data_IF_231004850238
#
_entry.id   IF_231004850238
#
_cell.length_a   1.000
_cell.length_b   1.000
_cell.length_c   1.000
_cell.angle_alpha   90.00
_cell.angle_beta   90.00
_cell.angle_gamma   90.00
#
_symmetry.space_group_name_H-M   'P 1'
#
loop_
_entity.id
_entity.type
_entity.pdbx_description
1 polymer ?
#
# COMPACT_ATOMS: atom_id res chain seq x y z
N UNK A 1 45.85 73.89 -17.04
CA UNK A 1 45.37 73.28 -18.10
C UNK A 1 44.30 73.27 -18.94
N UNK A 2 43.63 74.26 -19.12
CA UNK A 2 42.11 74.46 -19.78
C UNK A 2 42.29 73.78 -21.12
N UNK A 3 42.24 72.46 -21.36
CA UNK A 3 41.63 71.60 -22.69
C UNK A 3 40.66 72.94 -23.66
N UNK A 4 41.45 73.32 -24.71
CA UNK A 4 40.71 74.26 -26.12
C UNK A 4 38.73 73.75 -25.97
N UNK A 5 38.05 74.37 -26.10
CA UNK A 5 36.88 74.17 -26.24
C UNK A 5 36.76 73.18 -27.62
N UNK A 6 37.70 73.25 -28.50
CA UNK A 6 37.29 72.22 -30.01
C UNK A 6 37.69 70.90 -29.60
N UNK A 7 38.72 70.56 -29.06
CA UNK A 7 39.24 69.19 -28.17
C UNK A 7 37.83 68.61 -27.23
N UNK A 8 36.91 69.42 -26.49
CA UNK A 8 36.06 68.82 -25.58
C UNK A 8 35.04 68.29 -26.46
N UNK A 9 34.82 68.80 -27.68
CA UNK A 9 33.62 68.90 -28.56
C UNK A 9 33.71 67.44 -29.52
N UNK A 10 35.33 67.58 -29.91
CA UNK A 10 35.63 65.92 -30.39
C UNK A 10 35.64 64.80 -29.35
N UNK A 11 35.76 64.91 -27.99
CA UNK A 11 35.31 64.04 -27.09
C UNK A 11 34.50 63.33 -27.08
N UNK A 12 33.12 64.36 -26.89
CA UNK A 12 31.73 64.24 -26.36
C UNK A 12 31.22 63.71 -27.78
N UNK A 13 31.73 63.81 -29.08
CA UNK A 13 31.20 63.09 -29.96
C UNK A 13 31.39 61.73 -30.51
N UNK A 14 32.87 61.26 -29.96
CA UNK A 14 33.62 60.24 -29.97
C UNK A 14 33.03 59.66 -28.98
N UNK A 15 32.40 59.96 -27.43
CA UNK A 15 31.53 58.67 -26.69
C UNK A 15 30.83 58.83 -27.11
N UNK A 16 29.54 59.62 -27.72
CA UNK A 16 28.48 59.60 -28.11
C UNK A 16 28.32 58.05 -29.17
N UNK A 17 29.36 57.87 -30.48
CA UNK A 17 29.57 57.54 -31.44
C UNK A 17 29.79 55.92 -30.84
N UNK A 18 30.81 55.74 -29.99
CA UNK A 18 31.14 54.86 -29.24
C UNK A 18 29.62 53.88 -28.58
N UNK A 19 29.21 55.20 -27.63
CA UNK A 19 27.75 54.85 -27.00
C UNK A 19 26.84 53.82 -27.30
N UNK A 20 26.69 54.69 -28.64
CA UNK A 20 25.77 53.89 -30.21
C UNK A 20 26.01 52.58 -30.90
N UNK A 21 27.73 52.61 -31.10
CA UNK A 21 27.52 51.67 -31.75
C UNK A 21 27.86 50.42 -30.44
N UNK A 22 28.55 50.39 -29.42
CA UNK A 22 27.75 49.55 -27.90
C UNK A 22 26.32 49.32 -27.93
N UNK A 23 25.43 50.10 -28.13
CA UNK A 23 24.08 49.89 -28.13
C UNK A 23 23.66 48.96 -29.29
N UNK A 24 24.32 49.50 -30.24
CA UNK A 24 24.14 48.46 -31.62
C UNK A 24 24.43 46.90 -31.86
N UNK A 25 25.68 47.23 -31.02
CA UNK A 25 26.32 45.66 -30.82
C UNK A 25 25.16 44.65 -30.21
N UNK A 26 24.79 45.40 -28.93
CA UNK A 26 24.05 44.67 -28.12
C UNK A 26 22.61 44.20 -28.61
N UNK A 27 22.09 45.17 -29.18
CA UNK A 27 20.67 44.80 -29.88
C UNK A 27 21.22 43.94 -31.41
N UNK A 28 22.01 43.89 -31.93
CA UNK A 28 22.19 43.14 -32.81
C UNK A 28 22.82 41.46 -32.25
N UNK A 29 23.37 41.27 -31.26
CA UNK A 29 23.92 40.32 -30.27
C UNK A 29 23.01 39.64 -29.56
N UNK A 30 22.10 40.63 -29.20
CA UNK A 30 20.82 40.05 -28.17
C UNK A 30 20.23 38.71 -29.28
N UNK A 31 20.53 37.76 -29.11
CA UNK A 31 19.79 36.10 -29.44
C UNK A 31 18.54 36.46 -29.63
N UNK A 32 18.00 37.02 -30.76
CA UNK A 32 16.36 36.98 -31.10
C UNK A 32 16.17 35.42 -30.77
N UNK A 33 15.69 35.50 -29.94
CA UNK A 33 14.99 33.75 -29.32
C UNK A 33 14.49 33.38 -30.39
N UNK A 34 14.38 32.37 -31.29
CA UNK A 34 13.85 31.46 -32.14
C UNK A 34 13.39 30.78 -31.44
N UNK A 35 12.09 31.49 -30.31
CA UNK A 35 10.92 30.47 -29.93
C UNK A 35 10.29 30.04 -31.07
N UNK A 36 11.04 29.06 -32.02
CA UNK A 36 10.22 28.80 -32.80
C UNK A 36 9.03 27.96 -32.67
N UNK A 37 8.18 28.22 -33.78
CA UNK A 37 6.71 27.67 -33.45
C UNK A 37 7.00 26.07 -33.48
N UNK A 38 7.37 25.77 -33.98
CA UNK A 38 8.17 23.79 -33.96
C UNK A 38 8.08 23.66 -32.01
N UNK A 39 8.86 24.58 -31.46
CA UNK A 39 9.45 24.06 -29.62
C UNK A 39 7.93 24.30 -29.13
N UNK A 40 6.97 25.05 -29.30
CA UNK A 40 5.86 25.10 -28.47
C UNK A 40 5.08 24.65 -29.14
N UNK A 41 4.87 23.59 -30.41
CA UNK A 41 3.83 22.25 -30.71
C UNK A 41 4.76 21.27 -30.08
N UNK A 42 6.00 21.10 -29.89
CA UNK A 42 7.00 19.76 -29.34
C UNK A 42 6.36 19.93 -27.50
N UNK A 43 6.19 20.67 -27.12
CA UNK A 43 5.73 20.82 -25.93
C UNK A 43 4.53 20.93 -25.35
N UNK A 44 3.54 21.27 -25.94
CA UNK A 44 2.21 20.82 -26.18
C UNK A 44 1.92 19.03 -26.91
N UNK A 45 2.66 18.81 -27.29
CA UNK A 45 2.88 17.28 -28.15
C UNK A 45 2.77 16.42 -26.49
N UNK A 46 3.90 16.86 -25.86
CA UNK A 46 4.84 16.08 -25.11
C UNK A 46 3.66 15.93 -23.76
N UNK A 47 3.19 17.76 -23.09
CA UNK A 47 2.07 17.39 -22.55
C UNK A 47 0.99 16.95 -22.16
N UNK A 48 0.46 16.89 -23.98
CA UNK A 48 -1.11 15.71 -24.13
C UNK A 48 -0.80 14.19 -23.84
N UNK A 49 0.53 13.88 -24.12
CA UNK A 49 1.04 12.43 -24.45
C UNK A 49 0.81 12.12 -22.62
N UNK A 50 1.61 12.98 -21.94
CA UNK A 50 1.69 12.81 -20.31
C UNK A 50 0.42 13.38 -19.26
N UNK A 51 -0.83 13.84 -20.38
CA UNK A 51 -1.69 13.95 -19.68
C UNK A 51 -2.93 12.66 -19.72
N UNK A 52 -2.37 11.81 -21.22
CA UNK A 52 -3.18 10.85 -21.32
C UNK A 52 -2.28 9.43 -20.90
N UNK A 53 -1.27 9.20 -20.49
CA UNK A 53 -0.77 8.53 -19.57
C UNK A 53 -1.14 8.72 -18.39
N UNK A 54 -1.54 9.68 -17.56
CA UNK A 54 -1.88 10.25 -15.91
C UNK A 54 -3.60 9.33 -16.01
N UNK A 55 -3.82 9.93 -17.38
CA UNK A 55 -5.54 9.26 -17.40
C UNK A 55 -5.60 7.76 -17.40
N UNK A 56 -4.85 7.50 -18.51
CA UNK A 56 -4.89 5.66 -18.11
C UNK A 56 -4.04 4.93 -17.65
N UNK A 57 -3.04 5.71 -16.47
CA UNK A 57 -3.04 5.29 -15.05
C UNK A 57 -3.85 5.76 -14.10
N UNK A 58 -4.71 6.74 -14.19
CA UNK A 58 -5.98 6.64 -13.35
C UNK A 58 -6.77 6.05 -13.27
N UNK A 59 -7.10 4.83 -14.89
CA UNK A 59 -8.32 3.69 -15.06
C UNK A 59 -7.38 2.99 -14.07
N UNK A 60 -6.21 2.82 -14.63
CA UNK A 60 -5.27 1.25 -14.29
C UNK A 60 -5.52 1.00 -12.36
N UNK A 61 -5.46 1.89 -11.70
CA UNK A 61 -5.32 2.28 -10.49
C UNK A 61 -7.13 1.99 -10.14
N UNK A 62 -7.60 2.38 -10.71
CA UNK A 62 -9.40 2.44 -10.40
C UNK A 62 -9.52 0.90 -10.25
N UNK A 63 -9.40 0.11 -11.31
CA UNK A 63 -9.43 -1.07 -11.85
C UNK A 63 -8.68 -1.91 -11.11
N UNK A 64 -7.08 -1.42 -10.22
CA UNK A 64 -6.87 -2.55 -9.35
C UNK A 64 -7.86 -2.33 -7.52
N UNK A 65 -7.59 -1.04 -7.60
CA UNK A 65 -8.63 -1.05 -6.79
C UNK A 65 -9.97 -1.97 -6.37
N UNK A 66 -10.77 -1.73 -7.15
CA UNK A 66 -12.27 -2.42 -7.60
C UNK A 66 -11.52 -4.16 -7.57
N UNK A 67 -10.84 -4.12 -8.11
CA UNK A 67 -10.07 -5.61 -8.27
C UNK A 67 -9.68 -6.11 -7.00
N UNK A 68 -9.13 -5.61 -5.68
CA UNK A 68 -8.63 -5.38 -4.58
C UNK A 68 -10.12 -5.98 -3.29
N UNK A 69 -11.11 -5.26 -4.10
CA UNK A 69 -12.19 -4.73 -3.50
C UNK A 69 -13.03 -6.49 -3.38
N UNK A 70 -12.85 -6.86 -4.62
CA UNK A 70 -13.95 -8.08 -4.89
C UNK A 70 -12.95 -9.17 -4.04
N UNK A 71 -11.67 -8.98 -4.60
CA UNK A 71 -10.71 -10.25 -3.63
C UNK A 71 -11.27 -10.28 -2.25
N UNK A 72 -11.21 -9.33 -2.19
CA UNK A 72 -11.15 -8.84 0.07
C UNK A 72 -12.57 -9.68 0.40
N UNK A 73 -13.66 -9.48 -0.57
CA UNK A 73 -15.03 -9.78 -0.31
C UNK A 73 -15.10 -11.46 -0.40
N UNK A 74 -14.21 -11.76 -1.61
CA UNK A 74 -13.97 -13.11 -1.49
C UNK A 74 -13.05 -13.87 -0.63
N UNK A 75 -12.43 -13.45 -0.18
CA UNK A 75 -12.08 -14.02 1.10
C UNK A 75 -12.92 -14.05 2.52
N UNK A 76 -13.64 -13.07 2.65
CA UNK A 76 -14.58 -12.87 3.72
C UNK A 76 -15.02 -14.63 4.24
N UNK A 77 -15.52 -14.95 2.83
CA UNK A 77 -15.97 -16.56 2.53
C UNK A 77 -15.14 -17.71 2.72
N UNK A 78 -14.14 -17.65 2.88
CA UNK A 78 -13.32 -18.44 2.81
C UNK A 78 -12.52 -18.91 4.61
N UNK A 79 -12.24 -20.13 4.85
CA UNK A 79 -12.24 -20.48 6.06
C UNK A 79 -10.74 -20.21 6.32
N UNK A 80 -10.29 -19.33 7.23
CA UNK A 80 -9.26 -18.47 7.89
C UNK A 80 -9.12 -18.55 9.31
N UNK A 81 -10.05 -18.83 9.91
CA UNK A 81 -10.04 -18.65 11.40
C UNK A 81 -10.10 -19.76 11.94
N UNK A 82 -8.94 -20.41 12.83
CA UNK A 82 -8.90 -22.03 13.05
C UNK A 82 -8.85 -21.87 14.97
N UNK A 83 -9.30 -22.49 15.78
CA UNK A 83 -9.73 -22.61 17.18
C UNK A 83 -9.36 -23.95 16.91
N UNK A 84 -7.83 -24.51 18.01
CA UNK A 84 -7.92 -25.39 18.76
C UNK A 84 -7.82 -25.84 20.51
N UNK A 85 -8.88 -26.64 20.63
CA UNK A 85 -8.63 -27.08 22.19
C UNK A 85 -8.68 -28.42 22.68
N UNK A 86 -8.02 -29.21 23.24
CA UNK A 86 -7.17 -29.92 23.88
C UNK A 86 -7.32 -30.52 24.80
N UNK A 87 -8.00 -31.98 25.57
CA UNK A 87 -8.42 -31.96 26.58
C UNK A 87 -8.91 -33.76 26.76
N UNK A 88 -8.43 -33.67 28.08
CA UNK A 88 -8.85 -35.25 28.79
C UNK A 88 -10.44 -35.24 29.08
N UNK A 89 -11.16 -35.98 27.83
CA UNK A 89 -12.76 -36.04 28.50
C UNK A 89 -13.37 -37.10 29.48
N UNK A 90 -12.30 -37.76 29.89
CA UNK A 90 -12.56 -39.06 30.87
C UNK A 90 -11.11 -38.71 32.23
N UNK A 91 -10.79 -38.79 33.04
CA UNK A 91 -10.32 -38.51 34.23
C UNK A 91 -9.01 -39.12 34.08
N UNK A 92 -9.63 -40.35 33.95
CA UNK A 92 -8.44 -41.63 33.70
C UNK A 92 -7.90 -42.33 32.74
N UNK A 93 -7.93 -40.80 31.58
CA UNK A 93 -7.49 -41.32 30.29
C UNK A 93 -6.86 -40.08 29.99
N UNK A 94 -5.70 -40.12 30.58
CA UNK A 94 -4.50 -38.85 30.50
C UNK A 94 -4.11 -39.02 29.01
N UNK A 95 -3.21 -37.54 28.76
CA UNK A 95 -2.62 -37.66 27.27
C UNK A 95 -3.36 -36.21 26.38
N UNK A 96 -4.31 -35.73 26.98
CA UNK A 96 -4.74 -34.73 25.92
C UNK A 96 -5.53 -35.46 24.55
N UNK A 97 -5.86 -36.43 24.24
CA UNK A 97 -6.44 -37.08 22.91
C UNK A 97 -7.27 -37.14 22.49
N UNK A 98 -8.70 -35.86 23.24
CA UNK A 98 -10.08 -35.67 22.69
C UNK A 98 -9.48 -33.93 22.41
N UNK A 99 -10.39 -33.22 21.79
CA UNK A 99 -10.02 -32.51 21.49
C UNK A 99 -11.23 -31.77 20.42
N UNK A 100 -11.17 -30.16 20.95
CA UNK A 100 -12.83 -29.43 19.77
C UNK A 100 -11.90 -28.25 18.97
N UNK A 101 -11.96 -28.65 17.25
CA UNK A 101 -11.65 -27.62 16.45
C UNK A 101 -12.67 -26.52 15.75
N UNK A 102 -12.37 -25.35 15.75
CA UNK A 102 -13.22 -24.87 15.28
C UNK A 102 -12.65 -24.06 13.82
N UNK A 103 -13.14 -24.46 12.68
CA UNK A 103 -12.75 -23.73 11.33
C UNK A 103 -14.02 -22.86 11.01
N UNK A 104 -13.83 -21.55 10.90
CA UNK A 104 -14.87 -20.59 10.44
C UNK A 104 -14.01 -19.11 9.65
N UNK A 105 -15.18 -18.82 8.54
CA UNK A 105 -14.15 -17.71 7.80
C UNK A 105 -14.40 -16.73 8.75
N UNK A 106 -14.23 -15.37 8.09
CA UNK A 106 -14.19 -14.52 8.02
C UNK A 106 -15.52 -13.57 9.11
N UNK A 107 -16.66 -13.64 8.85
CA UNK A 107 -17.52 -13.64 9.67
C UNK A 107 -18.42 -14.64 10.66
N UNK A 108 -17.66 -15.21 10.97
CA UNK A 108 -17.61 -16.46 11.90
C UNK A 108 -18.60 -17.62 11.62
N UNK A 109 -18.96 -18.29 10.03
CA UNK A 109 -19.38 -19.08 10.00
C UNK A 109 -18.55 -20.04 9.42
N UNK A 110 -18.94 -21.33 9.66
CA UNK A 110 -18.64 -22.27 9.49
C UNK A 110 -18.97 -24.02 10.34
N UNK A 111 -18.18 -24.46 11.24
CA UNK A 111 -18.00 -25.53 11.99
C UNK A 111 -17.43 -25.84 13.22
N UNK A 112 -17.59 -26.38 14.36
CA UNK A 112 -16.88 -27.02 14.84
C UNK A 112 -16.90 -28.72 14.85
N UNK A 113 -15.74 -29.31 15.15
CA UNK A 113 -15.43 -30.83 15.21
C UNK A 113 -15.31 -30.78 16.47
N UNK A 114 -15.54 -31.58 17.06
CA UNK A 114 -15.21 -32.32 18.59
C UNK A 114 -14.65 -33.84 18.15
N UNK A 115 -13.68 -34.45 18.23
CA UNK A 115 -13.77 -36.04 18.64
C UNK A 115 -13.45 -36.07 20.07
N UNK A 116 -14.17 -37.15 20.88
CA UNK A 116 -14.26 -37.55 22.30
C UNK A 116 -13.06 -39.13 22.27
N UNK A 117 -11.88 -38.80 22.51
CA UNK A 117 -11.11 -40.43 22.65
C UNK A 117 -11.71 -41.03 24.05
N UNK A 118 -12.35 -42.08 23.65
CA UNK A 118 -13.05 -42.71 24.85
C UNK A 118 -11.91 -44.28 24.81
N UNK A 119 -12.55 -45.01 26.07
CA UNK A 119 -11.17 -46.20 26.08
C UNK A 119 -11.37 -47.48 25.10
N UNK A 120 -12.52 -47.46 24.33
CA UNK A 120 -13.08 -48.61 23.26
C UNK A 120 -12.87 -48.27 22.14
N UNK A 121 -13.66 -46.60 21.92
CA UNK A 121 -14.16 -46.04 21.14
C UNK A 121 -14.17 -44.69 20.83
N UNK A 122 -14.05 -44.04 19.63
CA UNK A 122 -13.52 -42.73 19.88
C UNK A 122 -14.79 -41.98 19.10
N UNK A 123 -15.61 -40.85 19.11
CA UNK A 123 -16.54 -40.52 18.50
C UNK A 123 -16.50 -39.34 18.34
N UNK A 124 -16.86 -38.73 16.91
CA UNK A 124 -16.56 -37.51 16.03
C UNK A 124 -18.10 -36.53 15.76
N UNK A 125 -18.25 -35.53 16.07
CA UNK A 125 -19.17 -34.86 16.17
C UNK A 125 -18.83 -33.29 15.54
N UNK A 126 -20.00 -32.90 14.53
CA UNK A 126 -19.74 -31.64 13.54
C UNK A 126 -20.92 -30.82 14.22
N UNK A 127 -21.01 -29.84 14.76
CA UNK A 127 -22.14 -28.83 14.51
C UNK A 127 -21.56 -27.78 14.02
N UNK A 128 -22.69 -27.16 12.85
CA UNK A 128 -22.56 -25.94 12.34
C UNK A 128 -22.72 -24.62 13.43
N UNK A 129 -21.91 -23.40 13.09
CA UNK A 129 -21.84 -22.36 13.15
C UNK A 129 -21.92 -21.23 12.44
N UNK A 130 -23.08 -20.29 12.85
CA UNK A 130 -23.23 -18.95 11.98
C UNK A 130 -23.00 -17.72 12.76
N UNK A 131 -22.57 -16.96 12.71
CA UNK A 131 -22.33 -15.66 13.23
C UNK A 131 -21.30 -15.63 14.72
N UNK A 132 -20.60 -16.57 14.66
CA UNK A 132 -19.89 -16.80 15.59
C UNK A 132 -20.61 -17.92 17.13
N UNK A 133 -21.97 -18.49 16.74
CA UNK A 133 -22.78 -19.08 17.47
C UNK A 133 -23.40 -20.28 17.16
N UNK A 134 -23.90 -21.27 17.07
CA UNK A 134 -24.58 -22.63 16.82
C UNK A 134 -25.90 -22.65 17.24
N UNK A 135 -26.75 -23.23 16.26
CA UNK A 135 -28.24 -23.48 17.01
C UNK A 135 -28.29 -24.63 17.91
N UNK A 136 -26.97 -25.65 17.95
CA UNK A 136 -26.99 -26.78 18.64
C UNK A 136 -26.13 -26.43 20.04
N UNK A 137 -26.70 -27.12 21.20
CA UNK A 137 -25.75 -26.86 22.51
C UNK A 137 -24.31 -27.33 22.55
N UNK A 138 -23.57 -26.09 22.49
CA UNK A 138 -21.77 -26.09 22.38
C UNK A 138 -21.60 -26.50 23.64
N UNK A 139 -20.22 -27.53 24.04
CA UNK A 139 -19.91 -27.49 25.15
C UNK A 139 -18.61 -26.44 25.47
N UNK A 140 -18.23 -26.24 26.69
CA UNK A 140 -17.47 -25.12 26.91
C UNK A 140 -15.92 -25.42 26.28
N UNK A 141 -15.28 -26.71 25.87
CA UNK A 141 -14.17 -26.92 24.91
C UNK A 141 -14.65 -26.53 23.13
N UNK A 142 -16.11 -27.02 22.96
CA UNK A 142 -16.39 -26.33 21.29
C UNK A 142 -16.69 -24.66 21.35
N UNK A 143 -17.42 -24.20 22.67
CA UNK A 143 -17.34 -22.62 22.52
C UNK A 143 -15.83 -22.06 22.91
N UNK A 144 -14.66 -22.87 23.68
CA UNK A 144 -13.53 -21.72 23.72
C UNK A 144 -12.66 -21.83 22.64
N UNK A 145 -12.86 -23.04 21.85
CA UNK A 145 -12.48 -23.29 20.24
C UNK A 145 -13.18 -22.24 19.26
N UNK A 146 -14.40 -21.61 19.15
CA UNK A 146 -14.92 -20.76 18.62
C UNK A 146 -14.24 -19.26 18.97
N UNK A 147 -13.64 -19.13 20.31
CA UNK A 147 -12.83 -17.86 21.27
C UNK A 147 -11.85 -18.00 20.78
N UNK A 148 -11.09 -19.45 20.35
CA UNK A 148 -9.13 -18.95 20.40
C UNK A 148 -9.75 -18.96 18.67
N UNK A 149 -10.54 -19.38 18.37
CA UNK A 149 -10.43 -19.07 16.37
C UNK A 149 -10.93 -17.40 15.97
N UNK A 150 -11.85 -16.79 17.03
CA UNK A 150 -11.99 -15.28 16.70
C UNK A 150 -10.75 -14.98 17.39
N UNK A 151 -9.77 -14.78 18.57
CA UNK A 151 -8.62 -14.15 18.59
C UNK A 151 -7.47 -14.52 18.07
N UNK A 152 -7.65 -15.80 16.98
CA UNK A 152 -6.52 -15.94 15.56
C UNK A 152 -6.68 -14.96 14.67
N UNK A 153 -7.79 -13.92 14.80
CA UNK A 153 -7.28 -13.07 13.61
C UNK A 153 -6.95 -11.54 13.94
N UNK A 154 -6.00 -11.93 14.40
CA UNK A 154 -5.38 -10.41 15.02
C UNK A 154 -4.35 -10.63 13.40
N UNK A 155 -4.59 -9.42 12.17
CA UNK A 155 -3.30 -9.45 11.28
C UNK A 155 -2.01 -9.15 12.07
N UNK A 156 -1.36 -9.79 11.41
CA UNK A 156 0.04 -9.94 11.88
C UNK A 156 0.77 -8.70 12.12
N UNK A 157 0.99 -7.86 13.05
CA UNK A 157 1.42 -6.20 13.43
C UNK A 157 2.84 -6.10 12.79
N UNK A 158 2.37 -5.01 11.53
CA UNK A 158 3.85 -4.78 10.99
C UNK A 158 4.87 -4.64 11.28
N UNK A 159 4.71 -4.29 12.42
CA UNK A 159 5.40 -3.61 13.31
C UNK A 159 6.70 -4.54 13.80
N UNK A 160 6.49 -6.10 13.50
CA UNK A 160 7.81 -7.07 13.77
C UNK A 160 8.70 -6.88 12.97
N UNK A 161 8.04 -6.95 11.24
CA UNK A 161 8.91 -6.75 10.36
C UNK A 161 9.56 -5.65 10.27
N UNK A 162 9.34 -4.22 10.95
CA UNK A 162 10.43 -2.87 10.72
C UNK A 162 11.61 -2.94 12.06
N UNK A 163 10.94 -4.03 13.47
CA UNK A 163 12.02 -3.99 14.25
C UNK A 163 13.32 -5.32 13.56
N UNK A 164 12.72 -6.23 12.87
CA UNK A 164 13.70 -7.08 12.25
C UNK A 164 14.48 -6.66 11.38
N UNK A 165 14.01 -5.65 10.33
CA UNK A 165 15.20 -4.72 9.59
C UNK A 165 16.22 -3.80 10.43
N UNK A 166 16.06 -3.21 11.18
CA UNK A 166 16.32 -2.26 12.32
C UNK A 166 17.70 -2.77 12.73
N UNK A 167 17.36 -4.41 13.07
CA UNK A 167 18.39 -5.12 13.70
C UNK A 167 19.67 -5.58 13.01
N UNK A 168 19.55 -5.45 11.80
CA UNK A 168 20.48 -6.30 10.48
C UNK A 168 21.72 -4.88 10.28
N UNK A 169 20.93 -3.38 10.79
CA UNK A 169 21.83 -2.54 10.03
C UNK A 169 23.24 -1.79 11.26
N UNK A 170 22.65 -2.36 12.50
CA UNK A 170 24.00 -2.11 13.69
C UNK A 170 25.17 -2.85 13.36
N UNK A 171 25.37 -4.00 13.01
CA UNK A 171 26.45 -4.94 12.75
C UNK A 171 27.18 -4.84 11.80
N UNK A 172 27.12 -3.98 10.95
CA UNK A 172 28.58 -3.89 9.92
C UNK A 172 29.34 -2.98 9.95
#
# INVERSE_FOLDING_TARGET
>A
MSLSPQILTVLVLLALALAGFALFVVVNNVPKGNRTLSDDKQAVIVLTQHDQELANLKVALRQLADGQRCQAEGLLGTMQRVGLVRYDAFDDMGGHLSFSAALLDGQGNGLVITSINGRQDTRCYAKPVEGWTSSHNLSEEEELAIQRALGSAQPAQPARLAAAARGRSAGA
#
